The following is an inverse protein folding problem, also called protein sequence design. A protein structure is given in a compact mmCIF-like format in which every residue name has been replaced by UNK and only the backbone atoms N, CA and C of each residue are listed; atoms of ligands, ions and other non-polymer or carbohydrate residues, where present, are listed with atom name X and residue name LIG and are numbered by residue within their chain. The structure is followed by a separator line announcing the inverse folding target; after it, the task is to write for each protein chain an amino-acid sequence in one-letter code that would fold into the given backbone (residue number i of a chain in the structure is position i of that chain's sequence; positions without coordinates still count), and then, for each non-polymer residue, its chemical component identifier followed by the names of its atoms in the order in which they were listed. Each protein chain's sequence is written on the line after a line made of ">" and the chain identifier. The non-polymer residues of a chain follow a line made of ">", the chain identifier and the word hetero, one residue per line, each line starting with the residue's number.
data_IF_894669352895
#
_entry.id   IF_894669352895
#
_cell.length_a   1.000
_cell.length_b   1.000
_cell.length_c   1.000
_cell.angle_alpha   90.00
_cell.angle_beta   90.00
_cell.angle_gamma   90.00
#
_symmetry.space_group_name_H-M   'P 1'
#
loop_
_entity.id
_entity.type
_entity.pdbx_description
1 polymer ?
#
# COMPACT_ATOMS: atom_id res chain seq x y z
N UNK A 1 27.26 -40.01 43.77
CA UNK A 1 26.67 -39.00 44.36
C UNK A 1 25.49 -38.32 43.77
N UNK A 2 24.33 -38.30 44.62
CA UNK A 2 23.10 -37.67 44.44
C UNK A 2 23.44 -36.06 43.90
N UNK A 3 22.41 -35.94 42.81
CA UNK A 3 22.49 -34.51 42.56
C UNK A 3 20.97 -34.12 42.14
N UNK A 4 19.92 -33.94 42.79
CA UNK A 4 18.67 -33.85 42.40
C UNK A 4 18.79 -32.07 42.65
N UNK A 5 18.52 -31.71 41.19
CA UNK A 5 18.43 -30.23 40.83
C UNK A 5 16.95 -29.87 40.79
N UNK A 6 16.52 -28.66 41.72
CA UNK A 6 15.34 -27.86 41.99
C UNK A 6 14.43 -27.91 40.88
N UNK A 7 13.16 -27.66 40.77
CA UNK A 7 12.33 -27.35 39.70
C UNK A 7 12.37 -25.78 39.84
N UNK A 8 11.81 -25.29 38.11
CA UNK A 8 11.20 -24.37 38.58
C UNK A 8 10.68 -23.75 37.14
N UNK A 9 9.28 -24.87 37.15
CA UNK A 9 7.93 -23.97 36.57
C UNK A 9 7.96 -22.53 36.57
N UNK A 10 7.48 -22.44 35.18
CA UNK A 10 7.16 -20.67 34.87
C UNK A 10 8.36 -19.99 33.79
N UNK A 11 9.19 -20.38 32.66
CA UNK A 11 10.12 -19.73 31.75
C UNK A 11 10.30 -20.12 30.57
N UNK A 12 9.25 -21.20 30.29
CA UNK A 12 9.21 -21.42 28.81
C UNK A 12 8.05 -21.59 28.14
N UNK A 13 7.09 -20.69 28.98
CA UNK A 13 5.51 -20.53 28.12
C UNK A 13 5.87 -18.83 27.52
N UNK A 14 6.87 -18.06 27.37
CA UNK A 14 6.71 -16.55 26.75
C UNK A 14 7.79 -16.66 25.57
N UNK A 15 7.11 -17.54 24.51
CA UNK A 15 8.66 -17.70 23.37
C UNK A 15 7.83 -18.36 22.25
N UNK A 16 6.54 -18.55 22.34
CA UNK A 16 5.95 -18.87 21.42
C UNK A 16 4.82 -18.66 20.61
N UNK A 17 4.47 -17.11 20.74
CA UNK A 17 3.54 -16.17 20.47
C UNK A 17 4.10 -15.45 19.62
N UNK A 18 5.48 -15.46 18.80
CA UNK A 18 5.93 -14.55 17.79
C UNK A 18 6.13 -15.08 16.59
N UNK A 19 5.30 -15.88 15.77
CA UNK A 19 5.23 -16.22 14.39
C UNK A 19 3.94 -16.36 13.94
N UNK A 20 3.14 -14.97 14.53
CA UNK A 20 2.02 -14.64 13.95
C UNK A 20 2.39 -13.20 13.20
N UNK A 21 2.07 -13.27 11.93
CA UNK A 21 2.79 -12.02 10.94
C UNK A 21 4.24 -11.82 9.93
N UNK A 22 4.56 -12.55 9.93
CA UNK A 22 5.73 -12.17 8.65
C UNK A 22 4.21 -12.02 7.10
N UNK A 23 3.75 -10.89 7.28
CA UNK A 23 3.14 -10.47 6.26
C UNK A 23 3.80 -10.52 5.01
N UNK A 24 3.55 -10.63 3.71
CA UNK A 24 4.40 -10.37 2.49
C UNK A 24 4.49 -9.37 2.23
N UNK A 25 5.73 -9.03 1.74
CA UNK A 25 6.18 -7.74 0.60
C UNK A 25 7.70 -7.52 0.74
N UNK A 26 8.52 -8.27 0.27
CA UNK A 26 9.53 -7.41 -0.84
C UNK A 26 9.59 -7.40 -1.88
N UNK A 27 8.19 -5.90 -2.07
CA UNK A 27 8.44 -5.05 -3.44
C UNK A 27 9.41 -3.88 -2.77
N UNK A 28 10.29 -3.88 -3.62
CA UNK A 28 11.47 -2.54 -3.60
C UNK A 28 10.97 -1.36 -3.40
N UNK A 29 11.76 -0.81 -1.91
CA UNK A 29 11.78 0.68 -1.29
C UNK A 29 12.81 1.27 -2.10
N UNK A 30 13.10 1.70 -3.23
CA UNK A 30 13.05 3.37 -3.43
C UNK A 30 12.19 4.38 -2.77
N UNK A 31 12.86 5.68 -2.97
CA UNK A 31 11.96 6.79 -2.72
C UNK A 31 10.62 6.45 -2.71
N UNK A 32 9.70 5.67 -2.58
CA UNK A 32 7.89 5.61 -2.67
C UNK A 32 7.40 7.18 -2.97
N UNK A 33 7.50 7.67 -3.78
CA UNK A 33 6.68 9.03 -3.89
C UNK A 33 5.40 8.34 -2.64
N UNK A 34 5.09 8.53 -2.26
CA UNK A 34 3.86 8.40 -1.78
C UNK A 34 2.67 9.27 -1.81
N UNK A 35 1.59 8.83 -2.66
CA UNK A 35 0.57 9.83 -3.36
C UNK A 35 -0.48 9.82 -1.85
N UNK A 36 -0.55 11.16 -0.90
CA UNK A 36 -1.72 11.51 -0.17
C UNK A 36 -2.97 11.03 -0.43
N UNK A 37 -3.29 9.47 -0.89
CA UNK A 37 -4.80 9.49 -1.25
C UNK A 37 -5.91 9.51 0.39
N UNK A 38 -7.15 10.05 -0.59
CA UNK A 38 -7.75 10.32 -1.48
C UNK A 38 -7.60 11.60 -1.68
N UNK A 39 -7.25 12.07 -1.09
CA UNK A 39 -6.32 13.79 -1.88
C UNK A 39 -5.86 13.98 -3.12
N UNK A 40 -4.93 13.00 -3.16
CA UNK A 40 -4.17 12.86 -4.63
C UNK A 40 -5.07 12.67 -5.78
N UNK A 41 -6.20 12.06 -5.67
CA UNK A 41 -7.41 11.77 -6.25
C UNK A 41 -7.66 13.45 -7.16
N UNK A 42 -8.26 13.97 -6.18
CA UNK A 42 -8.24 15.56 -6.29
C UNK A 42 -7.58 16.74 -6.97
N UNK A 43 -5.84 16.05 -6.59
CA UNK A 43 -5.21 17.25 -6.71
C UNK A 43 -3.50 16.80 -6.29
N UNK A 44 -3.21 16.49 -6.85
CA UNK A 44 -2.19 15.58 -7.42
C UNK A 44 -1.02 15.97 -7.13
N UNK A 45 -0.84 17.42 -6.46
CA UNK A 45 0.54 17.80 -6.77
C UNK A 45 1.08 18.34 -7.74
N UNK A 46 2.82 18.16 -7.91
CA UNK A 46 3.77 17.77 -9.11
C UNK A 46 3.84 16.60 -9.50
N UNK A 47 4.09 15.95 -10.33
CA UNK A 47 4.59 14.25 -10.80
C UNK A 47 5.90 14.26 -9.82
N UNK A 48 5.80 13.00 -10.14
CA UNK A 48 7.70 12.48 -9.42
C UNK A 48 8.45 12.11 -10.88
N UNK A 49 9.09 13.14 -10.99
CA UNK A 49 9.45 13.08 -12.30
C UNK A 49 11.02 11.68 -11.96
N UNK A 50 11.52 11.42 -10.86
CA UNK A 50 11.99 10.25 -10.74
C UNK A 50 11.71 8.52 -11.65
N UNK A 51 10.55 8.76 -11.00
CA UNK A 51 9.45 7.17 -11.21
C UNK A 51 9.19 7.44 -12.54
N UNK A 52 8.77 6.53 -13.30
CA UNK A 52 8.51 6.56 -14.81
C UNK A 52 7.34 5.29 -14.52
N UNK A 53 5.97 5.54 -14.43
CA UNK A 53 5.21 4.32 -14.97
C UNK A 53 4.52 4.55 -16.02
N UNK A 54 3.90 3.63 -16.36
CA UNK A 54 2.85 3.25 -17.72
C UNK A 54 1.38 3.14 -16.96
N UNK A 55 0.54 4.28 -17.29
CA UNK A 55 -0.49 4.40 -16.45
C UNK A 55 -1.80 4.13 -17.95
N UNK A 56 -2.89 3.18 -17.50
CA UNK A 56 -3.49 2.97 -18.28
C UNK A 56 -5.34 3.08 -17.75
N UNK A 57 -4.92 3.80 -16.62
CA UNK A 57 -6.41 4.20 -15.87
C UNK A 57 -6.14 5.81 -15.45
N UNK A 58 -7.30 7.06 -15.37
CA UNK A 58 -7.07 7.94 -14.62
C UNK A 58 -7.99 8.16 -13.45
N UNK A 59 -8.18 8.83 -12.71
CA UNK A 59 -8.92 9.33 -11.65
C UNK A 59 -9.56 10.82 -12.17
N UNK A 60 -11.26 10.99 -12.60
CA UNK A 60 -11.49 12.21 -13.17
C UNK A 60 -12.68 12.22 -12.11
N UNK A 61 -11.80 13.66 -11.24
CA UNK A 61 -12.90 14.67 -10.70
C UNK A 61 -13.81 15.48 -10.73
N UNK A 62 -14.06 15.52 -11.83
CA UNK A 62 -15.83 16.09 -12.33
C UNK A 62 -16.57 14.81 -12.20
N UNK A 63 -16.34 13.59 -12.99
CA UNK A 63 -17.06 11.94 -12.92
C UNK A 63 -17.28 11.51 -11.96
N UNK A 64 -15.65 11.59 -11.35
CA UNK A 64 -15.83 11.04 -9.97
C UNK A 64 -15.49 9.53 -9.75
N UNK A 65 -15.08 9.54 -10.70
CA UNK A 65 -15.05 8.11 -11.08
C UNK A 65 -13.42 7.48 -11.74
N UNK A 66 -12.86 6.71 -11.78
CA UNK A 66 -11.61 5.82 -12.52
C UNK A 66 -12.21 5.43 -13.80
N UNK A 67 -11.53 5.75 -14.90
CA UNK A 67 -11.38 5.70 -16.03
C UNK A 67 -10.66 5.26 -16.88
N UNK A 68 -10.79 4.42 -17.58
CA UNK A 68 -9.33 3.83 -18.54
C UNK A 68 -9.43 4.65 -19.37
N UNK A 69 -7.67 5.05 -19.55
CA UNK A 69 -7.10 6.16 -20.71
C UNK A 69 -6.55 5.28 -21.41
N UNK A 70 -5.88 5.43 -22.79
CA UNK A 70 -4.78 4.90 -23.51
C UNK A 70 -3.83 4.81 -22.34
N UNK A 71 -2.68 3.75 -23.12
CA UNK A 71 -1.40 3.37 -22.39
C UNK A 71 -0.76 4.63 -22.85
N UNK A 72 -0.35 5.40 -21.33
CA UNK A 72 0.93 6.50 -21.25
C UNK A 72 1.84 6.07 -20.30
N UNK A 73 2.91 6.77 -21.07
CA UNK A 73 4.42 6.17 -20.21
C UNK A 73 4.80 7.14 -19.95
N UNK A 74 5.03 7.78 -18.69
CA UNK A 74 5.36 9.04 -18.08
C UNK A 74 5.81 9.16 -16.96
N UNK A 75 6.35 10.28 -16.45
CA UNK A 75 6.39 10.59 -14.56
C UNK A 75 4.82 10.44 -14.07
N UNK A 76 5.62 9.64 -12.34
CA UNK A 76 4.33 9.18 -11.48
C UNK A 76 3.36 10.46 -11.17
N UNK A 77 2.16 10.44 -12.18
CA UNK A 77 1.24 11.42 -11.51
C UNK A 77 0.22 10.48 -10.65
N UNK A 78 -0.34 11.24 -9.40
CA UNK A 78 -0.65 10.62 -8.27
C UNK A 78 -1.84 10.44 -8.96
N UNK A 79 -2.74 10.80 -10.00
CA UNK A 79 -4.17 10.92 -10.56
C UNK A 79 -3.86 9.80 -11.26
N UNK A 80 -2.86 9.07 -12.27
CA UNK A 80 -2.74 8.17 -13.26
C UNK A 80 -2.62 6.59 -12.31
N UNK A 81 -3.07 5.78 -13.03
CA UNK A 81 -2.60 4.54 -11.94
C UNK A 81 -2.04 3.28 -13.37
N UNK A 82 -1.58 2.50 -12.85
CA UNK A 82 -0.88 1.24 -13.77
C UNK A 82 -2.35 0.57 -14.01
N UNK A 83 -3.32 0.73 -13.68
CA UNK A 83 -4.36 -0.29 -13.61
C UNK A 83 -5.53 0.55 -12.53
N UNK A 84 -6.37 -0.01 -13.68
CA UNK A 84 -8.11 0.29 -13.05
C UNK A 84 -8.86 0.40 -11.64
N UNK A 85 -8.03 -0.98 -11.21
CA UNK A 85 -8.51 -1.72 -10.13
C UNK A 85 -7.71 -0.94 -8.78
N UNK A 86 -6.27 -0.63 -9.45
CA UNK A 86 -5.21 0.68 -7.85
C UNK A 86 -5.92 2.06 -8.36
N UNK A 87 -6.44 2.42 -9.36
CA UNK A 87 -7.61 3.83 -9.50
C UNK A 87 -8.75 3.53 -8.45
N UNK A 88 -9.39 2.90 -8.48
CA UNK A 88 -10.47 2.61 -7.86
C UNK A 88 -10.23 2.24 -5.92
N UNK A 89 -9.78 1.51 -6.09
CA UNK A 89 -8.79 1.22 -4.46
C UNK A 89 -8.57 2.54 -3.96
N UNK A 90 -8.15 3.28 -4.28
CA UNK A 90 -7.26 4.60 -4.06
C UNK A 90 -7.74 5.73 -3.70
N UNK A 91 -8.87 5.72 -4.79
CA UNK A 91 -9.69 7.01 -4.84
C UNK A 91 -11.36 6.54 -5.50
N UNK A 92 -11.78 5.48 -5.79
CA UNK A 92 -13.05 5.51 -5.66
C UNK A 92 -13.63 4.85 -3.80
N UNK A 93 -12.70 4.26 -3.02
CA UNK A 93 -13.11 4.43 -1.92
C UNK A 93 -13.44 5.41 -0.82
N UNK A 94 -13.32 6.73 -1.72
CA UNK A 94 -14.04 7.83 -0.55
C UNK A 94 -15.41 7.52 -0.62
N UNK A 95 -16.14 6.19 -1.10
CA UNK A 95 -17.75 6.29 -0.46
C UNK A 95 -17.61 4.55 0.23
N UNK A 96 -16.65 4.66 1.22
CA UNK A 96 -16.75 4.07 2.38
C UNK A 96 -17.94 4.49 3.51
N UNK A 97 -19.26 4.72 3.08
CA UNK A 97 -19.61 5.45 4.55
C UNK A 97 -19.71 4.29 5.70
N UNK A 98 -18.76 3.02 5.37
CA UNK A 98 -18.55 2.63 6.69
C UNK A 98 -17.39 2.11 7.19
N UNK A 99 -16.41 2.73 6.93
CA UNK A 99 -15.08 2.67 7.21
C UNK A 99 -14.70 3.96 8.09
#
# INVERSE_FOLDING_TARGET
>A
MAATIVSPVKVVFVLSFCFAVIGRTTGASGPQHTCAYPQACTNPGANDPSHVVTATAQYNPTTKKCETIPSETGPHNCQKFATLADCEKNCASTNCVYC
#
